data_IF_483998207416
#
_entry.id   IF_483998207416
#
_cell.length_a   1.000
_cell.length_b   1.000
_cell.length_c   1.000
_cell.angle_alpha   90.00
_cell.angle_beta   90.00
_cell.angle_gamma   90.00
#
_symmetry.space_group_name_H-M   'P 1'
#
loop_
_entity.id
_entity.type
_entity.pdbx_description
1 polymer ?
#
# COMPACT_ATOMS: atom_id res chain seq x y z
N UNK A 1 9.65 4.85 39.96
CA UNK A 1 8.12 5.59 39.69
C UNK A 1 8.52 6.24 38.48
N UNK A 2 8.30 6.11 37.38
CA UNK A 2 7.82 6.52 36.05
C UNK A 2 6.31 6.31 35.29
N UNK A 3 5.84 5.74 36.34
CA UNK A 3 4.27 5.81 35.39
C UNK A 3 3.48 6.37 35.30
N UNK A 4 3.94 7.91 34.36
CA UNK A 4 3.00 9.23 34.11
C UNK A 4 2.57 8.24 32.34
N UNK A 5 1.41 7.57 32.28
CA UNK A 5 0.45 7.43 31.29
C UNK A 5 1.34 6.59 29.85
N UNK A 6 1.97 5.80 29.86
CA UNK A 6 3.04 5.46 28.95
C UNK A 6 1.90 4.52 28.01
N UNK A 7 0.68 4.09 28.60
CA UNK A 7 -0.85 3.88 27.43
C UNK A 7 -0.97 5.17 26.55
N UNK A 8 -1.05 5.98 26.81
CA UNK A 8 -1.68 6.92 25.82
C UNK A 8 -0.26 7.12 24.60
N UNK A 9 1.37 7.01 25.00
CA UNK A 9 1.56 7.06 23.89
C UNK A 9 2.16 5.97 22.81
N UNK A 10 1.76 5.00 23.72
CA UNK A 10 1.83 3.47 22.90
C UNK A 10 0.93 3.31 21.89
N UNK A 11 0.14 3.41 21.88
CA UNK A 11 -1.15 3.89 20.42
C UNK A 11 -0.36 4.51 19.94
N UNK A 12 0.51 5.27 19.71
CA UNK A 12 0.78 6.62 18.83
C UNK A 12 2.20 5.57 17.95
N UNK A 13 2.61 4.18 18.60
CA UNK A 13 4.14 3.95 18.65
C UNK A 13 4.22 3.20 16.70
N UNK A 14 3.11 2.79 16.67
CA UNK A 14 3.35 2.05 15.23
C UNK A 14 2.80 2.94 14.31
N UNK A 15 1.85 3.99 14.27
CA UNK A 15 1.76 5.36 13.33
C UNK A 15 2.94 5.96 13.17
N UNK A 16 4.09 6.49 14.65
CA UNK A 16 4.80 6.86 14.45
C UNK A 16 5.76 6.06 13.61
N UNK A 17 6.27 4.86 14.01
CA UNK A 17 7.24 3.90 13.22
C UNK A 17 7.13 4.05 11.75
N UNK A 18 5.61 4.38 11.00
CA UNK A 18 5.62 4.14 9.47
C UNK A 18 5.80 5.71 8.84
N UNK A 19 5.93 6.93 9.56
CA UNK A 19 6.16 8.39 9.59
C UNK A 19 4.35 8.36 9.20
N UNK A 20 3.27 8.01 9.54
CA UNK A 20 2.02 8.99 9.65
C UNK A 20 1.57 9.69 10.53
N UNK A 21 2.41 9.90 12.01
CA UNK A 21 1.63 10.85 13.06
C UNK A 21 2.37 12.22 12.68
N UNK A 22 1.54 13.42 12.76
CA UNK A 22 1.97 14.25 12.09
C UNK A 22 1.32 15.42 13.69
N UNK A 23 2.08 16.70 13.49
CA UNK A 23 1.41 17.85 14.01
C UNK A 23 1.87 17.37 15.84
N UNK A 24 1.21 17.67 16.39
CA UNK A 24 1.54 18.59 17.73
C UNK A 24 1.19 17.10 18.59
N UNK A 25 0.62 15.79 17.91
CA UNK A 25 1.16 14.62 18.71
C UNK A 25 2.33 13.97 17.99
N UNK A 26 2.72 13.86 17.19
CA UNK A 26 4.60 13.52 17.20
C UNK A 26 5.25 14.58 17.63
N UNK A 27 4.96 15.84 18.09
CA UNK A 27 5.93 16.45 19.10
C UNK A 27 5.94 15.99 20.09
N UNK A 28 4.34 15.64 20.73
CA UNK A 28 4.51 14.79 22.39
C UNK A 28 4.81 13.72 22.16
N UNK A 29 4.56 12.79 21.20
CA UNK A 29 5.43 11.03 22.01
C UNK A 29 6.98 11.58 21.68
N UNK A 30 7.18 12.30 20.94
CA UNK A 30 8.83 12.39 20.66
C UNK A 30 9.46 13.10 21.85
N UNK A 31 8.72 14.06 23.09
CA UNK A 31 9.00 14.78 24.00
C UNK A 31 9.16 13.11 25.21
N UNK A 32 7.94 12.03 25.12
CA UNK A 32 7.90 11.10 26.25
C UNK A 32 9.13 10.33 25.59
N UNK A 33 9.34 10.30 24.50
CA UNK A 33 10.75 9.23 24.26
C UNK A 33 11.78 9.78 24.42
N UNK A 34 11.98 10.97 24.67
CA UNK A 34 13.15 10.99 25.32
C UNK A 34 13.58 10.86 26.98
N UNK A 35 12.32 10.80 27.46
CA UNK A 35 12.11 10.43 28.94
C UNK A 35 12.21 8.70 29.25
N UNK A 36 11.41 8.46 28.10
CA UNK A 36 11.04 6.57 28.77
C UNK A 36 11.87 5.86 27.52
N UNK A 37 12.79 4.80 28.34
CA UNK A 37 13.40 3.84 27.70
C UNK A 37 12.47 2.66 27.12
N UNK A 38 11.45 2.12 28.13
CA UNK A 38 10.48 1.21 27.67
C UNK A 38 9.44 1.75 26.20
N UNK A 39 9.03 2.90 26.18
CA UNK A 39 8.83 3.22 24.66
C UNK A 39 9.70 3.18 23.70
N UNK A 40 10.88 3.48 23.72
CA UNK A 40 12.10 3.75 22.95
C UNK A 40 12.22 1.91 22.62
N UNK A 41 12.47 1.11 23.10
CA UNK A 41 12.86 0.09 22.98
C UNK A 41 11.01 -0.74 22.03
N UNK A 42 10.17 -0.37 22.88
CA UNK A 42 8.84 -0.76 21.62
C UNK A 42 8.86 0.08 20.37
N UNK A 43 9.31 0.97 20.58
CA UNK A 43 9.77 1.80 19.10
C UNK A 43 10.48 0.87 18.18
N UNK A 44 11.70 0.59 19.07
CA UNK A 44 12.71 -0.01 17.81
C UNK A 44 12.03 -1.38 17.20
N UNK A 45 11.50 -1.79 17.93
CA UNK A 45 10.74 -3.48 17.31
C UNK A 45 9.96 -3.27 16.46
N UNK A 46 9.66 -1.76 16.57
CA UNK A 46 8.29 -1.50 15.30
C UNK A 46 8.42 -1.25 14.59
N UNK A 47 10.15 -0.63 14.42
CA UNK A 47 10.93 0.43 13.47
C UNK A 47 11.23 -0.85 12.33
N UNK A 48 11.46 -1.95 12.64
CA UNK A 48 12.28 -3.39 12.25
C UNK A 48 10.66 -3.94 11.21
N UNK A 49 9.73 -3.92 12.27
CA UNK A 49 8.34 -4.42 11.10
C UNK A 49 8.09 -3.52 9.66
N UNK A 50 8.09 -1.84 10.03
CA UNK A 50 7.91 -0.72 9.02
C UNK A 50 8.67 -1.03 7.98
N UNK A 51 10.01 -1.35 8.59
CA UNK A 51 10.78 -1.73 7.02
C UNK A 51 10.64 -2.65 6.38
N UNK A 52 10.64 -3.88 6.87
CA UNK A 52 9.85 -4.88 6.29
C UNK A 52 8.24 -4.86 5.35
N UNK A 53 7.41 -4.21 6.22
CA UNK A 53 6.37 -3.55 5.49
C UNK A 53 7.05 -2.82 4.20
N UNK A 54 7.86 -1.48 4.30
CA UNK A 54 8.04 -0.66 3.38
C UNK A 54 8.84 -1.96 1.89
N UNK A 55 9.27 -2.79 2.26
CA UNK A 55 10.00 -3.69 1.21
C UNK A 55 9.08 -4.34 0.40
N UNK A 56 7.99 -4.90 1.14
CA UNK A 56 6.62 -5.79 0.96
C UNK A 56 5.79 -5.17 -0.36
N UNK A 57 5.71 -3.47 0.21
CA UNK A 57 4.64 -3.27 -1.17
C UNK A 57 5.51 -2.60 -1.80
N UNK A 58 4.79 -3.08 -3.30
CA UNK A 58 5.46 -2.56 -4.35
C UNK A 58 5.30 -1.28 -4.51
N UNK A 59 6.64 -0.48 -4.60
CA UNK A 59 6.57 0.79 -4.40
C UNK A 59 5.92 1.65 -5.83
N UNK A 60 4.95 2.70 -5.57
CA UNK A 60 3.95 3.22 -6.66
C UNK A 60 5.14 3.11 -8.34
N UNK A 61 5.33 2.43 -9.05
CA UNK A 61 5.88 2.38 -10.13
C UNK A 61 5.16 3.94 -11.10
N UNK A 62 5.90 4.08 -11.95
CA UNK A 62 4.88 5.62 -12.66
C UNK A 62 3.84 5.34 -12.99
N UNK A 63 2.66 5.55 -13.01
CA UNK A 63 1.32 5.64 -13.14
C UNK A 63 1.04 4.60 -14.69
N UNK A 64 1.27 3.84 -14.66
CA UNK A 64 1.02 3.08 -16.22
C UNK A 64 0.20 3.39 -16.73
N UNK A 65 0.23 4.44 -17.99
CA UNK A 65 -0.88 5.13 -18.58
C UNK A 65 -1.67 3.89 -18.66
N UNK A 66 -2.82 3.36 -18.66
CA UNK A 66 -3.40 2.48 -19.05
C UNK A 66 -3.39 2.00 -20.54
N UNK A 67 -3.72 1.67 -21.52
CA UNK A 67 -3.33 1.48 -22.65
C UNK A 67 -5.16 2.43 -23.23
N UNK A 68 -5.35 2.90 -22.44
CA UNK A 68 -7.04 3.44 -22.70
C UNK A 68 -8.06 2.36 -22.89
N UNK A 69 -8.68 2.05 -22.39
CA UNK A 69 -10.31 1.23 -22.25
C UNK A 69 -10.92 2.20 -23.50
N UNK A 70 -10.22 2.33 -24.59
CA UNK A 70 -10.74 2.30 -25.83
C UNK A 70 -12.33 2.41 -26.07
N UNK A 71 -13.11 3.26 -26.71
CA UNK A 71 -14.71 3.13 -26.52
C UNK A 71 -14.88 1.98 -26.86
N UNK A 72 -15.46 1.13 -26.32
CA UNK A 72 -16.50 -0.24 -27.00
C UNK A 72 -17.50 -0.08 -27.69
N UNK A 73 -16.78 0.86 -28.92
CA UNK A 73 -17.44 0.69 -30.14
C UNK A 73 -17.75 -0.88 -30.86
N UNK A 74 -18.94 -1.35 -29.92
CA UNK A 74 -18.86 -3.00 -30.41
C UNK A 74 -19.76 -2.58 -31.68
N UNK A 75 -19.52 -3.71 -32.54
CA UNK A 75 -20.57 -4.52 -32.96
C UNK A 75 -21.95 -2.91 -33.71
N UNK A 76 -22.00 -2.58 -34.62
CA UNK A 76 -23.26 -2.36 -35.22
C UNK A 76 -24.40 -3.06 -35.20
N UNK A 77 -25.43 -3.12 -34.83
CA UNK A 77 -26.47 -4.21 -34.05
C UNK A 77 -27.27 -4.50 -35.71
N UNK A 78 -26.40 -4.65 -37.31
CA UNK A 78 -26.69 -5.09 -38.30
C UNK A 78 -26.43 -6.12 -38.29
N UNK A 79 -27.09 -7.42 -37.96
CA UNK A 79 -26.77 -9.13 -38.42
C UNK A 79 -26.12 -9.88 -37.98
N UNK A 80 -26.33 -10.24 -36.92
CA UNK A 80 -25.84 -11.32 -36.03
C UNK A 80 -26.47 -12.53 -36.44
N UNK A 81 -26.28 -12.97 -37.41
CA UNK A 81 -26.75 -14.06 -37.68
C UNK A 81 -25.51 -15.70 -36.86
N UNK A 82 -25.59 -15.31 -36.09
CA UNK A 82 -24.35 -15.79 -34.97
C UNK A 82 -24.06 -17.29 -34.69
N UNK A 83 -24.56 -18.06 -35.70
CA UNK A 83 -23.67 -19.59 -35.63
C UNK A 83 -22.41 -19.50 -34.87
N UNK A 84 -22.38 -20.02 -33.52
CA UNK A 84 -20.82 -19.66 -32.93
C UNK A 84 -19.74 -20.92 -33.74
N UNK A 85 -19.06 -20.35 -35.27
CA UNK A 85 -18.28 -20.86 -35.70
C UNK A 85 -16.96 -21.28 -34.16
N UNK A 86 -17.16 -22.42 -33.94
CA UNK A 86 -15.83 -22.58 -33.28
C UNK A 86 -14.67 -23.30 -34.40
N UNK A 87 -13.68 -22.49 -34.49
CA UNK A 87 -12.26 -22.89 -35.11
C UNK A 87 -12.36 -21.80 -35.94
N UNK A 88 -11.23 -20.68 -35.46
CA UNK A 88 -10.05 -20.15 -36.12
C UNK A 88 -8.83 -20.27 -35.43
N UNK A 89 -8.37 -21.96 -35.67
CA UNK A 89 -6.91 -21.80 -35.74
C UNK A 89 -6.21 -20.85 -36.25
N UNK A 90 -5.41 -19.96 -35.51
CA UNK A 90 -4.47 -18.56 -35.98
C UNK A 90 -3.51 -19.43 -37.09
N UNK A 91 -3.18 -18.26 -37.47
CA UNK A 91 -1.94 -19.45 -38.35
C UNK A 91 -0.79 -19.49 -37.95
N UNK A 92 -0.19 -20.28 -37.54
CA UNK A 92 1.17 -20.68 -36.75
C UNK A 92 2.33 -19.83 -37.02
N UNK A 93 2.78 -19.16 -35.37
CA UNK A 93 4.33 -18.81 -36.01
C UNK A 93 5.04 -19.62 -36.48
N UNK A 94 5.99 -19.41 -37.94
CA UNK A 94 6.81 -20.33 -38.52
C UNK A 94 8.49 -19.40 -37.64
N UNK A 95 8.50 -20.69 -36.66
CA UNK A 95 10.04 -21.11 -36.08
C UNK A 95 10.60 -19.17 -35.93
#
# INVERSE_FOLDING_TARGET
MGGTDCGVYRIGLGVYAIGRLAGAEADALSAHLNGCPPCRAELAELRTVAELLAHSVRAPGPARKGAGRGPRTGASRLGLSGACAYGARGPGRSR
#
